data_IF_459350674992
#
_entry.id   IF_459350674992
#
_cell.length_a   1.000
_cell.length_b   1.000
_cell.length_c   1.000
_cell.angle_alpha   90.00
_cell.angle_beta   90.00
_cell.angle_gamma   90.00
#
_symmetry.space_group_name_H-M   'P 1'
#
loop_
_entity.id
_entity.type
_entity.pdbx_description
1 polymer ?
#
# COMPACT_ATOMS: atom_id res chain seq x y z
N UNK A 1 -2.13 59.08 -13.27
CA UNK A 1 -2.54 57.98 -12.47
C UNK A 1 -3.38 56.94 -12.38
N UNK A 2 -3.16 55.74 -12.69
CA UNK A 2 -3.75 54.96 -13.32
C UNK A 2 -3.87 54.03 -12.09
N UNK A 3 -4.88 53.50 -11.50
CA UNK A 3 -5.21 51.94 -10.61
C UNK A 3 -5.74 51.03 -11.35
N UNK A 4 -4.93 50.36 -12.28
CA UNK A 4 -5.34 48.99 -13.26
C UNK A 4 -4.40 48.19 -12.79
N UNK A 5 -3.03 47.91 -12.52
CA UNK A 5 -2.00 46.87 -12.08
C UNK A 5 -2.59 46.09 -10.81
N UNK A 6 -3.27 46.58 -10.08
CA UNK A 6 -3.70 45.56 -8.80
C UNK A 6 -4.58 44.26 -9.14
N UNK A 7 -5.38 44.33 -10.10
CA UNK A 7 -6.10 43.26 -9.97
C UNK A 7 -5.95 42.05 -10.86
N UNK A 8 -4.46 42.27 -11.70
CA UNK A 8 -3.86 41.24 -12.00
C UNK A 8 -3.30 40.10 -11.67
N UNK A 9 -2.77 40.60 -10.56
CA UNK A 9 -2.24 40.04 -8.54
C UNK A 9 -3.51 39.29 -8.65
N UNK A 10 -4.22 39.67 -7.99
CA UNK A 10 -5.25 39.20 -7.61
C UNK A 10 -5.96 37.77 -8.26
N UNK A 11 -6.08 37.72 -9.43
CA UNK A 11 -6.76 37.07 -10.36
C UNK A 11 -5.04 35.65 -10.66
N UNK A 12 -3.89 36.10 -11.25
CA UNK A 12 -2.86 34.94 -10.56
C UNK A 12 -2.91 34.36 -9.32
N UNK A 13 -2.50 35.58 -8.17
CA UNK A 13 -2.66 34.32 -7.08
C UNK A 13 -3.89 33.55 -6.82
N UNK A 14 -4.88 33.56 -7.28
CA UNK A 14 -6.34 32.90 -7.34
C UNK A 14 -6.18 31.75 -7.93
N UNK A 15 -5.22 31.66 -8.96
CA UNK A 15 -5.23 31.14 -10.50
C UNK A 15 -3.92 29.96 -9.62
N UNK A 16 -2.83 30.53 -8.88
CA UNK A 16 -2.06 29.54 -8.56
C UNK A 16 -2.40 28.49 -7.72
N UNK A 17 -3.54 29.29 -6.61
CA UNK A 17 -3.76 29.07 -5.34
C UNK A 17 -4.70 27.88 -6.08
N UNK A 18 -5.49 27.67 -6.96
CA UNK A 18 -6.24 26.31 -8.00
C UNK A 18 -5.38 25.39 -8.30
N UNK A 19 -4.51 25.61 -9.07
CA UNK A 19 -3.57 24.76 -9.63
C UNK A 19 -2.80 24.03 -8.41
N UNK A 20 -2.47 24.43 -7.68
CA UNK A 20 -1.74 24.40 -6.12
C UNK A 20 -3.12 23.40 -5.35
N UNK A 21 -4.26 23.80 -5.17
CA UNK A 21 -5.76 23.26 -4.82
C UNK A 21 -5.90 21.95 -5.46
N UNK A 22 -5.44 21.97 -6.99
CA UNK A 22 -6.13 20.59 -7.75
C UNK A 22 -5.06 19.98 -7.53
N UNK A 23 -3.48 20.05 -7.18
CA UNK A 23 -2.28 19.14 -7.44
C UNK A 23 -2.14 18.44 -6.09
N UNK A 24 -2.55 19.18 -4.83
CA UNK A 24 -2.71 18.07 -3.82
C UNK A 24 -4.27 17.49 -3.44
N UNK A 25 -5.11 17.74 -4.82
CA UNK A 25 -6.28 17.02 -4.58
C UNK A 25 -5.88 15.74 -5.73
N UNK A 26 -5.12 15.99 -6.12
CA UNK A 26 -4.68 14.50 -7.51
C UNK A 26 -3.89 13.39 -6.89
N UNK A 27 -3.34 14.15 -5.27
CA UNK A 27 -2.01 12.41 -5.01
C UNK A 27 -1.95 11.99 -4.16
N UNK A 28 -3.69 11.24 -4.03
CA UNK A 28 -3.79 9.83 -3.16
C UNK A 28 -3.15 8.82 -3.41
N UNK A 29 -2.85 8.67 -5.03
CA UNK A 29 -2.78 7.49 -5.48
C UNK A 29 -0.79 6.55 -5.13
N UNK A 30 0.08 7.47 -4.48
CA UNK A 30 1.45 7.19 -4.71
C UNK A 30 1.72 5.85 -3.70
N UNK A 31 0.71 5.46 -2.58
CA UNK A 31 1.15 4.64 -1.95
C UNK A 31 0.15 3.42 -1.55
N UNK A 32 0.26 2.81 -2.67
CA UNK A 32 -0.08 1.23 -3.17
C UNK A 32 0.98 0.02 -3.32
N UNK A 33 1.47 -0.56 -2.08
CA UNK A 33 2.21 -1.39 -2.22
C UNK A 33 2.04 -2.64 -2.99
N UNK A 34 2.32 -2.83 -4.26
CA UNK A 34 1.59 -4.08 -4.80
C UNK A 34 2.35 -5.15 -4.87
N UNK A 35 1.13 -6.30 -4.59
CA UNK A 35 1.85 -7.32 -4.04
C UNK A 35 3.14 -7.99 -5.15
N UNK A 36 3.95 -8.97 -4.83
CA UNK A 36 4.05 -9.41 -5.79
C UNK A 36 3.65 -10.50 -6.54
N UNK A 37 3.63 -10.76 -8.39
CA UNK A 37 2.66 -11.53 -8.90
C UNK A 37 2.84 -12.82 -8.28
N UNK A 38 1.51 -13.47 -8.17
CA UNK A 38 1.00 -14.41 -7.54
C UNK A 38 1.28 -14.55 -6.55
N UNK A 39 1.00 -13.67 -5.71
CA UNK A 39 0.74 -13.30 -4.32
C UNK A 39 -0.34 -12.73 -4.08
N UNK A 40 -1.10 -13.11 -3.10
CA UNK A 40 -2.70 -12.60 -2.43
C UNK A 40 -2.99 -12.86 -1.17
N UNK A 41 -3.48 -10.92 -0.99
CA UNK A 41 -4.00 -11.36 0.46
C UNK A 41 -4.95 -11.74 1.07
N UNK A 42 -5.28 -12.55 1.78
CA UNK A 42 -6.40 -12.68 1.99
C UNK A 42 -6.68 -12.53 3.97
N UNK A 43 -7.20 -12.93 4.66
CA UNK A 43 -7.55 -12.55 6.21
C UNK A 43 -6.34 -12.34 6.86
N UNK A 44 -7.03 -11.28 7.71
CA UNK A 44 -5.91 -10.56 8.65
C UNK A 44 -6.60 -10.48 10.10
N UNK A 45 -6.13 -11.08 10.72
CA UNK A 45 -6.74 -11.23 12.24
C UNK A 45 -5.60 -11.44 13.12
N UNK A 46 -5.67 -10.21 14.45
CA UNK A 46 -4.69 -10.10 15.76
C UNK A 46 -3.23 -10.15 15.19
N UNK A 47 -3.03 -9.51 13.92
CA UNK A 47 -1.87 -9.11 13.39
C UNK A 47 -1.08 -10.09 12.35
N UNK A 48 -1.61 -11.30 12.34
CA UNK A 48 -1.21 -12.54 11.76
C UNK A 48 -2.19 -12.11 10.08
N UNK A 49 -1.42 -12.07 9.03
CA UNK A 49 -1.84 -12.04 7.61
C UNK A 49 -1.89 -13.57 6.85
N UNK A 50 -3.02 -13.86 6.17
CA UNK A 50 -2.61 -14.83 5.46
C UNK A 50 -2.20 -14.55 3.92
N UNK A 51 -1.84 -14.95 3.49
CA UNK A 51 -1.14 -15.22 2.00
C UNK A 51 -1.51 -16.32 1.28
N UNK A 52 -1.85 -16.48 -0.02
CA UNK A 52 -2.24 -17.44 -0.93
C UNK A 52 -0.71 -17.55 -2.29
N UNK A 53 -0.37 -18.05 -2.65
CA UNK A 53 0.73 -18.31 -3.36
C UNK A 53 -0.34 -18.84 -4.66
N UNK A 54 -0.05 -18.98 -5.63
CA UNK A 54 -0.46 -19.11 -7.31
C UNK A 54 0.00 -20.66 -7.12
N UNK A 55 0.91 -21.71 -6.43
CA UNK A 55 1.35 -22.89 -6.55
C UNK A 55 0.45 -23.87 -4.92
N UNK A 56 -0.79 -22.95 -4.65
CA UNK A 56 -2.08 -23.12 -3.70
C UNK A 56 -0.89 -23.44 -1.89
N UNK A 57 -0.05 -23.05 -1.77
CA UNK A 57 0.52 -22.93 -0.60
C UNK A 57 -0.01 -21.45 0.30
N UNK A 58 0.16 -21.87 1.23
CA UNK A 58 -0.92 -21.25 2.39
C UNK A 58 0.41 -20.37 3.10
N UNK A 59 0.45 -19.05 3.19
CA UNK A 59 1.47 -18.54 4.10
C UNK A 59 0.75 -17.36 5.32
N UNK A 60 1.28 -18.02 6.36
CA UNK A 60 0.48 -17.33 7.36
C UNK A 60 1.85 -16.13 8.01
N UNK A 61 1.88 -15.05 7.96
CA UNK A 61 2.78 -14.00 8.16
C UNK A 61 2.68 -13.50 9.66
N UNK A 62 3.88 -13.61 10.24
CA UNK A 62 3.58 -13.05 11.82
C UNK A 62 4.66 -12.31 11.62
N UNK A 63 4.27 -10.88 11.66
CA UNK A 63 5.59 -9.60 11.82
C UNK A 63 6.18 -9.40 13.32
N UNK A 64 7.37 -9.38 13.23
CA UNK A 64 7.88 -9.05 14.76
C UNK A 64 9.50 -8.49 14.24
N UNK A 65 9.08 -7.11 14.53
CA UNK A 65 10.39 -6.35 14.10
C UNK A 65 11.35 -5.56 15.24
N UNK A 66 10.58 -7.06 16.76
CA UNK A 66 11.74 -6.62 17.38
C UNK A 66 13.00 -7.80 17.40
N UNK A 67 12.76 -9.03 16.78
CA UNK A 67 13.81 -10.09 16.30
C UNK A 67 14.75 -9.36 14.78
N UNK A 68 15.69 -9.84 15.23
CA UNK A 68 16.76 -9.69 13.88
C UNK A 68 16.90 -10.56 12.75
N UNK A 69 16.05 -11.86 13.68
CA UNK A 69 16.21 -13.20 12.82
C UNK A 69 14.89 -14.08 12.80
N UNK A 70 14.35 -14.26 11.37
CA UNK A 70 13.54 -15.27 10.92
C UNK A 70 13.26 -16.37 11.42
N UNK A 71 11.94 -16.59 11.59
CA UNK A 71 11.75 -18.15 12.06
C UNK A 71 10.67 -18.51 10.81
N UNK A 72 10.72 -19.48 10.04
CA UNK A 72 10.01 -20.51 9.82
C UNK A 72 9.66 -21.79 9.53
N UNK A 73 8.50 -21.96 9.93
CA UNK A 73 8.04 -23.22 9.96
C UNK A 73 6.77 -23.72 9.00
N UNK A 74 7.36 -25.21 8.60
CA UNK A 74 6.63 -25.41 7.63
C UNK A 74 5.60 -26.96 7.58
N UNK A 75 4.71 -26.95 7.65
CA UNK A 75 3.51 -28.12 8.11
C UNK A 75 3.47 -28.91 6.46
N UNK A 76 3.73 -29.74 6.69
CA UNK A 76 3.69 -30.88 5.61
C UNK A 76 2.81 -32.10 5.56
N UNK A 77 1.38 -31.98 4.72
CA UNK A 77 0.57 -32.91 5.24
C UNK A 77 0.78 -34.17 4.89
N UNK A 78 1.64 -35.17 5.16
CA UNK A 78 1.85 -36.53 4.78
C UNK A 78 1.48 -37.38 5.58
N UNK A 79 1.72 -38.67 6.04
CA UNK A 79 1.46 -39.71 6.50
C UNK A 79 1.69 -41.17 5.62
N UNK A 80 1.88 -42.05 6.62
CA UNK A 80 2.43 -43.69 6.48
C UNK A 80 1.26 -44.05 5.38
N UNK A 81 0.37 -44.00 5.55
CA UNK A 81 -1.25 -44.25 4.87
C UNK A 81 -1.28 -44.22 3.67
N UNK A 82 -0.66 -43.95 3.02
CA UNK A 82 -0.95 -43.06 1.02
C UNK A 82 -0.92 -44.99 0.27
N UNK A 83 -1.85 -46.04 1.31
CA UNK A 83 -1.68 -47.15 0.24
C UNK A 83 -2.96 -47.27 -0.71
#
# INVERSE_FOLDING_TARGET
MPPHILESTHAYRRFLSLILCFALLAFPALGQSTLPPGVSKHASVEGITEYRLANGLRVLLFPDPTKSTITVNITYMVGSGNR
#
